data_IF_663403195226
#
_entry.id   IF_663403195226
#
_cell.length_a   1.000
_cell.length_b   1.000
_cell.length_c   1.000
_cell.angle_alpha   90.00
_cell.angle_beta   90.00
_cell.angle_gamma   90.00
#
_symmetry.space_group_name_H-M   'P 1'
#
loop_
_entity.id
_entity.type
_entity.pdbx_description
1 polymer ?
#
# COMPACT_ATOMS: atom_id res chain seq x y z
N UNK A 1 -26.51 22.91 -34.94
CA UNK A 1 -26.39 20.98 -34.90
C UNK A 1 -25.87 20.95 -33.39
N UNK A 2 -27.11 20.66 -32.26
CA UNK A 2 -26.72 20.85 -31.20
C UNK A 2 -25.94 19.85 -30.68
N UNK A 3 -24.89 20.28 -30.19
CA UNK A 3 -23.76 19.42 -29.67
C UNK A 3 -23.94 18.80 -28.60
N UNK A 4 -25.48 18.69 -27.78
CA UNK A 4 -25.98 18.64 -26.23
C UNK A 4 -26.58 16.98 -26.02
N UNK A 5 -26.27 15.95 -26.52
CA UNK A 5 -26.70 14.54 -26.87
C UNK A 5 -25.48 13.58 -26.70
N UNK A 6 -24.60 13.43 -26.20
CA UNK A 6 -23.02 12.92 -26.01
C UNK A 6 -22.69 12.78 -24.99
N UNK A 7 -23.14 13.15 -23.64
CA UNK A 7 -22.58 12.71 -22.20
C UNK A 7 -23.27 11.80 -21.94
N UNK A 8 -23.50 10.32 -22.03
CA UNK A 8 -23.90 9.54 -21.50
C UNK A 8 -22.87 8.61 -20.38
N UNK A 9 -23.45 9.33 -19.26
CA UNK A 9 -22.84 8.68 -17.63
C UNK A 9 -22.71 7.50 -18.46
N UNK A 10 -21.29 7.11 -18.59
CA UNK A 10 -20.62 6.19 -18.08
C UNK A 10 -20.18 5.58 -16.79
N UNK A 11 -21.57 5.69 -15.43
CA UNK A 11 -21.67 4.74 -14.75
C UNK A 11 -20.83 3.71 -14.72
N UNK A 12 -19.14 4.05 -13.87
CA UNK A 12 -18.04 2.39 -13.84
C UNK A 12 -19.64 1.27 -13.38
N UNK A 13 -19.79 0.87 -13.80
CA UNK A 13 -20.83 -0.49 -13.70
C UNK A 13 -19.74 -1.57 -13.29
N UNK A 14 -18.99 -1.09 -12.22
CA UNK A 14 -18.28 -2.32 -11.82
C UNK A 14 -18.84 -2.38 -10.16
N UNK A 15 -20.24 -3.61 -10.19
CA UNK A 15 -20.72 -3.21 -8.67
C UNK A 15 -22.31 -3.74 -9.16
N UNK A 16 -22.66 -4.01 -10.13
CA UNK A 16 -24.63 -3.90 -10.42
C UNK A 16 -24.38 -4.88 -10.81
N UNK A 17 -23.61 -5.97 -11.26
CA UNK A 17 -23.91 -7.15 -12.19
C UNK A 17 -24.04 -8.30 -11.01
N UNK A 18 -23.55 -8.37 -9.56
CA UNK A 18 -23.98 -9.49 -8.75
C UNK A 18 -25.23 -9.61 -8.38
N UNK A 19 -26.64 -8.30 -8.48
CA UNK A 19 -27.47 -8.15 -7.79
C UNK A 19 -28.81 -8.96 -8.06
N UNK A 20 -28.37 -9.61 -9.78
CA UNK A 20 -29.40 -9.94 -10.46
C UNK A 20 -30.14 -11.50 -10.10
N UNK A 21 -30.19 -12.07 -8.90
CA UNK A 21 -30.59 -13.48 -8.82
C UNK A 21 -30.64 -13.71 -7.46
N UNK A 22 -31.21 -12.69 -6.33
CA UNK A 22 -32.03 -13.16 -5.32
C UNK A 22 -33.37 -13.35 -5.59
N UNK A 23 -33.90 -14.15 -5.79
CA UNK A 23 -35.53 -14.21 -5.93
C UNK A 23 -36.07 -13.07 -4.73
N UNK A 24 -36.88 -12.59 -4.93
CA UNK A 24 -37.94 -11.78 -4.45
C UNK A 24 -38.35 -12.72 -3.36
N UNK A 25 -37.69 -12.58 -2.20
CA UNK A 25 -38.47 -12.62 -0.40
C UNK A 25 -39.31 -11.32 -0.51
N UNK A 26 -40.88 -11.43 -0.79
CA UNK A 26 -41.48 -10.75 -0.57
C UNK A 26 -41.56 -9.98 1.01
N UNK A 27 -40.59 -9.66 1.45
CA UNK A 27 -40.52 -8.90 2.40
C UNK A 27 -41.14 -7.55 2.68
N UNK A 28 -42.43 -7.59 3.02
CA UNK A 28 -43.37 -5.98 3.37
C UNK A 28 -42.34 -5.41 3.83
N UNK A 29 -41.67 -4.24 3.13
CA UNK A 29 -41.06 -2.64 3.33
C UNK A 29 -42.17 -2.13 3.97
N UNK A 30 -41.44 -1.55 5.55
CA UNK A 30 -42.45 -0.96 6.60
C UNK A 30 -42.48 0.11 5.65
N UNK A 31 -44.00 1.04 5.42
CA UNK A 31 -44.26 2.02 5.19
C UNK A 31 -43.83 2.87 6.18
N UNK A 32 -43.24 4.07 5.97
CA UNK A 32 -42.52 4.94 6.74
C UNK A 32 -40.62 5.45 6.49
N UNK A 33 -40.60 6.58 6.54
CA UNK A 33 -39.49 6.92 6.71
C UNK A 33 -38.21 5.87 7.20
N UNK A 34 -37.57 5.01 7.08
CA UNK A 34 -36.80 4.01 7.63
C UNK A 34 -35.32 5.03 7.40
N UNK A 35 -34.63 4.70 8.99
CA UNK A 35 -33.50 5.35 8.56
C UNK A 35 -32.46 5.16 7.63
N UNK A 36 -32.31 4.53 7.15
CA UNK A 36 -31.65 3.46 6.35
C UNK A 36 -31.67 4.27 5.13
N UNK A 37 -33.21 4.54 4.64
CA UNK A 37 -33.47 5.21 3.56
C UNK A 37 -33.02 6.10 3.31
N UNK A 38 -33.23 7.38 4.58
CA UNK A 38 -32.65 9.04 4.70
C UNK A 38 -30.88 8.59 4.11
N UNK A 39 -29.92 7.83 5.24
CA UNK A 39 -28.73 7.31 4.73
C UNK A 39 -28.48 7.41 3.54
N UNK A 40 -29.05 6.54 2.39
CA UNK A 40 -29.33 6.22 1.19
C UNK A 40 -29.42 7.48 0.08
N UNK A 41 -30.39 7.98 0.95
CA UNK A 41 -30.62 9.36 -0.30
C UNK A 41 -29.96 10.22 0.27
N UNK A 42 -29.17 10.68 1.66
CA UNK A 42 -28.36 11.50 1.88
C UNK A 42 -26.58 11.32 0.87
N UNK A 43 -26.45 9.72 0.88
CA UNK A 43 -25.65 9.15 0.11
C UNK A 43 -25.88 9.17 -1.22
N UNK A 44 -26.57 9.19 -2.44
CA UNK A 44 -27.10 9.06 -3.16
C UNK A 44 -27.00 10.80 -3.69
N UNK A 45 -27.23 11.96 -3.21
CA UNK A 45 -27.33 13.55 -2.90
C UNK A 45 -25.85 13.42 -2.98
N UNK A 46 -25.13 13.13 -2.32
CA UNK A 46 -23.65 13.37 -2.40
C UNK A 46 -23.01 13.04 -3.81
N UNK A 47 -23.13 11.80 -4.27
CA UNK A 47 -22.72 11.32 -5.62
C UNK A 47 -23.24 11.71 -6.65
N UNK A 48 -24.27 12.67 -6.28
CA UNK A 48 -24.69 13.22 -7.65
C UNK A 48 -23.95 14.89 -7.51
N UNK A 49 -23.43 15.01 -6.56
CA UNK A 49 -22.25 16.33 -6.47
C UNK A 49 -21.87 16.71 -7.93
N UNK A 50 -22.44 18.22 -8.43
CA UNK A 50 -21.93 18.85 -9.66
C UNK A 50 -20.78 18.53 -9.41
N UNK A 51 -19.98 18.92 -8.63
CA UNK A 51 -18.06 18.96 -8.19
C UNK A 51 -17.73 17.96 -8.58
N UNK A 52 -18.25 16.65 -8.25
CA UNK A 52 -17.94 15.35 -8.28
C UNK A 52 -16.37 15.04 -9.14
N UNK A 53 -16.47 16.00 -10.50
CA UNK A 53 -15.09 15.63 -11.15
C UNK A 53 -13.98 16.21 -10.45
N UNK A 54 -14.58 17.62 -10.30
CA UNK A 54 -13.13 18.59 -9.28
C UNK A 54 -12.92 17.84 -8.41
N UNK A 55 -13.92 16.63 -7.53
CA UNK A 55 -13.38 16.57 -6.24
C UNK A 55 -12.41 14.83 -6.24
N UNK A 56 -12.97 14.25 -7.85
CA UNK A 56 -11.92 13.21 -8.14
C UNK A 56 -10.66 13.79 -8.66
N UNK A 57 -10.17 14.86 -9.12
CA UNK A 57 -9.20 15.27 -9.37
C UNK A 57 -8.28 15.96 -8.53
N UNK A 58 -8.95 16.79 -7.32
CA UNK A 58 -8.28 16.92 -6.40
C UNK A 58 -7.61 16.11 -5.24
N UNK A 59 -8.36 14.44 -5.44
CA UNK A 59 -7.65 13.66 -4.60
C UNK A 59 -6.79 12.70 -5.41
N UNK A 60 -6.68 13.34 -6.66
CA UNK A 60 -5.53 12.87 -7.37
C UNK A 60 -4.44 13.70 -7.65
N UNK A 61 -4.28 14.46 -7.08
CA UNK A 61 -3.35 15.86 -7.43
C UNK A 61 -1.52 14.78 -6.32
N UNK A 62 -0.72 15.54 -6.77
CA UNK A 62 0.55 15.22 -6.63
C UNK A 62 0.64 16.19 -5.35
N UNK A 63 1.43 16.04 -4.46
CA UNK A 63 2.05 16.97 -3.17
C UNK A 63 3.14 16.19 -2.58
N UNK A 64 3.24 16.97 -1.66
CA UNK A 64 5.14 16.64 -0.85
C UNK A 64 5.39 15.44 -0.57
N UNK A 65 3.77 14.73 -0.25
CA UNK A 65 3.98 12.80 0.50
C UNK A 65 4.37 11.82 -1.34
N UNK A 66 4.19 12.99 -2.36
CA UNK A 66 4.76 11.91 -3.58
C UNK A 66 5.84 12.27 -3.97
N UNK A 67 6.60 14.01 -3.65
CA UNK A 67 7.97 13.92 -3.91
C UNK A 67 8.65 13.07 -2.74
N UNK A 68 8.72 12.72 -1.54
CA UNK A 68 8.93 12.08 -0.38
C UNK A 68 9.22 10.82 -1.05
N UNK A 69 8.45 10.28 -1.62
CA UNK A 69 8.40 8.98 -2.12
C UNK A 69 9.46 8.83 -3.89
N UNK A 70 9.42 10.13 -4.30
CA UNK A 70 10.11 10.09 -5.60
C UNK A 70 12.14 10.00 -4.90
N UNK A 71 12.02 10.54 -3.45
CA UNK A 71 13.51 10.66 -3.11
C UNK A 71 14.07 8.74 -3.27
N UNK A 72 13.19 8.04 -3.27
CA UNK A 72 13.57 6.38 -3.01
C UNK A 72 13.29 6.20 -4.53
N UNK A 73 13.25 6.41 -5.27
CA UNK A 73 13.65 6.52 -6.74
C UNK A 73 14.98 6.08 -7.28
N UNK A 74 15.38 4.84 -8.03
CA UNK A 74 16.39 4.77 -8.57
C UNK A 74 17.12 3.27 -8.61
N UNK A 75 18.23 3.10 -8.81
CA UNK A 75 18.68 1.31 -8.65
C UNK A 75 19.66 1.33 -7.80
N UNK A 76 19.58 0.12 -6.51
CA UNK A 76 20.33 0.22 -5.81
C UNK A 76 21.03 -1.15 -5.45
N UNK A 77 21.94 -1.58 -4.81
CA UNK A 77 22.51 -2.51 -3.96
C UNK A 77 22.08 -2.63 -3.22
N UNK A 78 21.52 -3.90 -2.56
CA UNK A 78 20.56 -4.31 -1.32
C UNK A 78 21.31 -5.00 -0.38
N UNK A 79 21.80 -5.01 0.88
CA UNK A 79 21.97 -6.00 1.78
C UNK A 79 21.32 -6.53 2.78
N UNK A 80 20.70 -6.96 3.16
CA UNK A 80 19.47 -7.67 3.74
C UNK A 80 20.45 -8.58 5.30
N UNK A 81 20.03 -8.35 6.21
CA UNK A 81 19.93 -8.91 7.25
C UNK A 81 18.62 -9.51 7.94
N UNK A 82 18.62 -10.91 8.47
CA UNK A 82 17.23 -11.75 8.95
C UNK A 82 18.02 -11.93 10.03
N UNK A 83 16.80 -12.04 10.95
CA UNK A 83 16.94 -12.70 12.33
C UNK A 83 15.52 -13.44 13.02
N UNK A 84 16.13 -14.76 12.93
CA UNK A 84 14.74 -15.71 13.86
C UNK A 84 15.07 -15.57 15.06
N UNK A 85 16.07 -15.21 15.72
CA UNK A 85 16.12 -15.27 16.76
C UNK A 85 16.85 -13.99 17.55
N UNK A 86 16.14 -13.42 17.96
CA UNK A 86 16.74 -11.72 18.45
C UNK A 86 18.27 -11.61 19.44
N UNK A 87 18.12 -13.05 20.11
CA UNK A 87 19.67 -13.50 20.58
C UNK A 87 20.91 -13.83 19.72
N UNK A 88 20.33 -14.27 18.43
CA UNK A 88 21.06 -15.03 17.21
C UNK A 88 22.19 -13.85 16.47
N UNK A 89 23.14 -14.27 16.03
CA UNK A 89 23.61 -13.64 14.61
C UNK A 89 22.35 -13.15 13.66
N UNK A 90 22.07 -11.97 13.20
CA UNK A 90 21.84 -12.14 11.55
C UNK A 90 21.92 -13.20 10.46
N UNK A 91 20.99 -13.79 9.48
CA UNK A 91 21.68 -14.03 8.27
C UNK A 91 21.82 -13.27 7.44
N UNK A 92 22.68 -12.69 6.45
CA UNK A 92 23.19 -12.14 5.61
C UNK A 92 22.76 -12.62 4.24
N UNK A 93 22.43 -11.41 3.01
CA UNK A 93 22.48 -11.79 1.97
C UNK A 93 22.29 -10.74 1.39
N UNK A 94 22.86 -10.47 -0.42
CA UNK A 94 22.53 -9.55 -1.01
C UNK A 94 22.21 -9.44 -2.41
N UNK A 95 21.13 -8.36 -2.71
CA UNK A 95 20.28 -8.05 -3.54
C UNK A 95 20.70 -6.93 -4.65
N UNK A 96 19.43 -6.77 -5.51
CA UNK A 96 18.98 -5.63 -6.08
C UNK A 96 18.03 -5.12 -6.17
N UNK A 97 17.72 -3.79 -5.87
CA UNK A 97 16.40 -3.08 -5.82
C UNK A 97 16.56 -1.88 -6.81
N UNK A 98 15.41 -1.77 -7.67
CA UNK A 98 14.84 -0.71 -8.79
C UNK A 98 13.69 -0.41 -7.73
N UNK A 99 13.48 1.10 -7.48
CA UNK A 99 12.67 1.66 -7.73
C UNK A 99 12.35 2.96 -8.65
N UNK A 100 10.58 2.49 -9.22
CA UNK A 100 10.58 3.94 -10.22
C UNK A 100 9.14 4.09 -9.72
N UNK A 101 8.68 5.44 -10.33
CA UNK A 101 7.84 6.39 -10.31
C UNK A 101 6.75 5.94 -11.01
N UNK A 102 5.67 5.28 -11.21
CA UNK A 102 4.68 5.23 -11.92
C UNK A 102 3.35 5.77 -11.53
N UNK A 103 2.34 5.75 -13.05
CA UNK A 103 1.24 6.41 -12.68
C UNK A 103 1.19 7.94 -12.50
N UNK A 104 2.33 8.83 -13.58
CA UNK A 104 2.71 10.46 -13.48
C UNK A 104 3.36 10.35 -12.06
N UNK A 105 3.95 9.44 -11.73
CA UNK A 105 4.68 10.78 -10.29
C UNK A 105 3.72 9.94 -8.89
N UNK A 106 2.82 8.69 -9.21
CA UNK A 106 1.79 8.85 -7.65
C UNK A 106 1.62 7.95 -7.04
N UNK A 107 2.90 6.93 -7.54
CA UNK A 107 3.29 5.56 -6.64
C UNK A 107 4.71 5.47 -7.03
N UNK A 108 5.43 4.58 -5.79
CA UNK A 108 6.66 4.58 -6.22
C UNK A 108 6.30 2.86 -6.20
N UNK A 109 6.96 2.06 -7.30
CA UNK A 109 7.16 0.68 -7.41
C UNK A 109 8.59 0.48 -7.20
N UNK A 110 8.45 -0.93 -5.96
CA UNK A 110 9.71 -0.86 -5.61
C UNK A 110 10.21 -2.89 -6.74
N UNK A 111 11.15 -3.15 -7.22
CA UNK A 111 10.73 -4.65 -7.65
C UNK A 111 12.49 -5.01 -6.88
N UNK A 112 12.68 -5.69 -5.96
CA UNK A 112 13.34 -6.72 -5.46
C UNK A 112 14.14 -7.70 -5.73
N UNK A 113 15.56 -8.14 -6.14
CA UNK A 113 15.92 -9.42 -6.47
C UNK A 113 17.35 -9.65 -5.33
N UNK A 114 16.63 -10.53 -5.05
CA UNK A 114 18.21 -11.25 -4.38
C UNK A 114 17.93 -13.18 -4.23
N UNK A 115 18.69 -13.11 -3.09
CA UNK A 115 18.92 -14.79 -2.10
C UNK A 115 18.42 -14.64 -1.11
N UNK A 116 17.37 -16.13 -0.59
CA UNK A 116 17.10 -16.03 0.88
C UNK A 116 17.41 -16.93 0.96
N UNK A 117 18.63 -17.64 1.56
CA UNK A 117 19.16 -18.78 2.44
C UNK A 117 19.76 -20.16 0.81
N UNK A 118 20.32 -19.07 0.03
CA UNK A 118 20.44 -20.10 -1.20
C UNK A 118 19.18 -20.33 -2.26
N UNK A 119 18.14 -19.74 -2.20
CA UNK A 119 17.28 -19.78 -2.83
C UNK A 119 16.62 -18.45 -3.47
N UNK A 120 16.54 -18.38 -4.83
CA UNK A 120 16.12 -17.14 -5.65
C UNK A 120 15.42 -16.64 -5.08
N UNK A 121 15.19 -15.09 -4.47
CA UNK A 121 13.84 -14.85 -3.79
C UNK A 121 13.78 -13.72 -4.96
N UNK A 122 12.52 -13.11 -5.33
CA UNK A 122 11.46 -12.10 -6.00
C UNK A 122 10.61 -11.20 -5.11
N UNK A 123 10.45 -9.47 -5.40
CA UNK A 123 9.06 -9.44 -4.45
C UNK A 123 8.74 -8.10 -5.24
N UNK A 124 7.81 -7.50 -4.80
CA UNK A 124 7.68 -6.67 -5.55
C UNK A 124 6.41 -6.02 -4.71
N UNK A 125 7.02 -4.12 -4.31
CA UNK A 125 5.53 -3.09 -3.75
C UNK A 125 5.65 -2.26 -4.22
N UNK A 126 4.26 -1.74 -3.96
CA UNK A 126 3.41 -0.67 -4.60
C UNK A 126 3.19 0.17 -3.27
N UNK A 127 3.69 1.34 -3.35
CA UNK A 127 4.04 2.54 -2.24
C UNK A 127 3.05 3.49 -2.91
N UNK A 128 2.18 4.36 -1.90
CA UNK A 128 1.29 5.92 -2.85
C UNK A 128 1.00 5.85 -1.47
N UNK A 129 0.80 7.53 -1.48
CA UNK A 129 -0.09 8.20 -0.74
C UNK A 129 -1.11 8.73 -0.98
N UNK A 130 -2.51 8.12 -0.25
CA UNK A 130 -3.74 9.04 -0.26
C UNK A 130 -3.98 9.93 0.19
N UNK A 131 -4.67 10.87 -0.44
CA UNK A 131 -4.97 12.01 -0.56
C UNK A 131 -6.19 12.04 0.65
N UNK A 132 -7.07 11.11 0.39
CA UNK A 132 -7.96 11.08 1.25
C UNK A 132 -8.06 10.91 2.23
N UNK A 133 -7.55 9.18 2.89
CA UNK A 133 -6.87 9.45 4.17
C UNK A 133 -5.87 9.77 4.50
N UNK A 134 -4.85 10.86 4.23
CA UNK A 134 -3.47 11.23 4.91
C UNK A 134 -2.50 10.62 5.12
N UNK A 135 -2.84 8.99 4.47
CA UNK A 135 -2.00 7.94 4.99
C UNK A 135 -1.04 7.19 3.42
N UNK A 136 0.16 6.88 3.93
CA UNK A 136 0.87 6.23 2.82
C UNK A 136 0.17 4.93 3.11
N UNK A 137 0.11 3.86 1.88
CA UNK A 137 -0.08 2.84 1.64
C UNK A 137 0.78 2.19 1.22
N UNK A 138 1.22 0.71 1.36
CA UNK A 138 1.85 -0.13 0.63
C UNK A 138 1.59 -1.83 0.89
N UNK A 139 2.04 -2.04 -0.64
CA UNK A 139 1.25 -3.39 -0.54
C UNK A 139 2.68 -4.25 -0.83
N UNK A 140 3.02 -5.45 -0.91
CA UNK A 140 4.05 -6.40 -0.85
C UNK A 140 3.63 -7.66 -1.36
N UNK A 141 3.98 -8.52 -2.17
CA UNK A 141 3.89 -9.88 -2.98
C UNK A 141 5.26 -9.72 -3.36
N UNK A 142 5.75 -11.50 -2.89
CA UNK A 142 6.96 -12.11 -3.45
C UNK A 142 6.67 -13.79 -3.72
N UNK A 143 8.13 -14.04 -4.20
CA UNK A 143 8.20 -15.35 -4.53
C UNK A 143 8.23 -16.42 -3.75
N UNK A 144 7.73 -16.61 -2.51
CA UNK A 144 7.29 -17.46 -1.69
C UNK A 144 6.36 -17.24 -0.76
N UNK A 145 5.47 -16.37 -0.96
CA UNK A 145 3.80 -16.48 -0.56
C UNK A 145 2.95 -16.37 -1.56
N UNK A 146 2.05 -16.59 -1.83
CA UNK A 146 0.77 -16.11 -2.36
C UNK A 146 -0.50 -15.25 -1.83
N UNK A 147 0.07 -14.96 -0.42
CA UNK A 147 -0.31 -13.37 0.46
C UNK A 147 0.13 -11.99 -0.18
N UNK A 148 -0.70 -11.43 0.13
CA UNK A 148 -0.49 -9.81 0.00
C UNK A 148 -0.20 -9.14 1.24
N UNK A 149 0.11 -8.74 1.40
CA UNK A 149 0.79 -8.25 2.91
C UNK A 149 0.87 -6.07 2.75
N UNK A 150 -0.28 -6.09 2.95
CA UNK A 150 -0.88 -5.00 3.29
C UNK A 150 -0.07 -3.95 4.67
N UNK A 151 0.40 -2.57 4.02
CA UNK A 151 0.73 -1.78 5.25
C UNK A 151 0.22 0.04 5.08
N UNK A 152 0.33 0.69 6.39
CA UNK A 152 -0.59 1.84 6.31
C UNK A 152 0.25 2.31 7.51
N UNK A 153 0.34 3.88 6.94
CA UNK A 153 0.93 4.97 8.01
C UNK A 153 1.55 6.18 7.44
N UNK A 154 2.91 7.02 8.54
CA UNK A 154 2.83 8.39 8.17
C UNK A 154 4.27 8.15 8.05
N UNK A 155 4.54 9.52 7.68
CA UNK A 155 6.33 10.01 8.08
C UNK A 155 5.80 10.72 9.69
N UNK A 156 7.25 10.71 10.66
CA UNK A 156 7.57 10.78 11.75
C UNK A 156 7.65 12.60 11.56
N UNK A 157 7.87 13.71 12.55
CA UNK A 157 8.04 14.70 12.45
C UNK A 157 8.89 15.51 11.88
N UNK A 158 10.25 14.67 11.75
CA UNK A 158 11.43 15.07 10.55
C UNK A 158 11.07 15.02 9.06
N UNK A 159 10.02 14.07 8.51
CA UNK A 159 10.14 13.84 7.83
C UNK A 159 10.97 12.84 6.59
N UNK A 160 11.98 12.36 7.65
CA UNK A 160 12.69 11.43 6.59
C UNK A 160 12.70 9.71 7.16
N UNK A 161 11.79 9.63 8.18
CA UNK A 161 11.39 8.30 8.84
C UNK A 161 9.65 8.22 8.33
N UNK A 162 9.44 7.06 7.26
CA UNK A 162 8.18 6.76 7.11
C UNK A 162 7.97 5.40 7.86
N UNK A 163 6.99 5.42 8.96
CA UNK A 163 6.70 3.90 9.32
C UNK A 163 5.27 3.25 9.29
N UNK A 164 5.52 2.31 8.68
CA UNK A 164 3.69 1.64 8.19
C UNK A 164 3.56 0.26 9.11
N UNK A 165 2.63 0.37 9.56
CA UNK A 165 2.09 -0.94 10.19
C UNK A 165 0.66 -1.56 9.25
N UNK A 166 1.07 -3.33 9.59
CA UNK A 166 0.24 -4.01 8.77
C UNK A 166 0.36 -5.24 9.62
N UNK A 167 -0.18 -6.30 8.48
CA UNK A 167 -0.54 -7.72 9.35
C UNK A 167 -0.42 -8.22 8.00
N UNK A 168 0.72 -9.81 8.54
CA UNK A 168 0.91 -10.65 7.72
C UNK A 168 0.53 -12.23 8.17
N UNK A 169 0.36 -13.00 7.25
CA UNK A 169 -0.07 -14.56 8.38
C UNK A 169 2.09 -15.10 7.99
N UNK A 170 1.94 -15.81 9.33
CA UNK A 170 3.53 -16.20 9.30
C UNK A 170 3.31 -17.69 8.97
N UNK A 171 3.95 -18.58 8.21
CA UNK A 171 3.67 -19.80 7.47
C UNK A 171 4.43 -20.92 8.85
N UNK A 172 5.97 -20.33 9.54
CA UNK A 172 6.06 -21.17 9.83
C UNK A 172 5.70 -21.40 11.47
N UNK A 173 4.65 -20.66 12.04
CA UNK A 173 4.25 -20.70 13.40
C UNK A 173 2.69 -21.24 12.75
N UNK A 174 2.11 -20.84 12.11
CA UNK A 174 0.71 -20.82 11.21
C UNK A 174 0.11 -19.87 12.11
N UNK A 175 0.60 -18.84 12.36
CA UNK A 175 0.23 -17.86 12.95
C UNK A 175 -0.66 -16.72 11.98
N UNK A 176 -1.69 -16.87 11.98
CA UNK A 176 -2.59 -15.80 11.01
C UNK A 176 -3.17 -13.60 11.41
N UNK A 177 -2.47 -12.93 10.71
CA UNK A 177 -3.05 -11.98 11.01
C UNK A 177 -1.79 -11.42 11.96
N UNK A 178 -0.93 -12.05 11.89
CA UNK A 178 0.62 -11.37 12.76
C UNK A 178 0.79 -9.56 12.57
N UNK A 179 0.71 -8.95 13.43
CA UNK A 179 1.17 -6.96 12.99
C UNK A 179 2.46 -7.50 13.07
N UNK A 180 2.88 -6.91 12.21
CA UNK A 180 4.24 -5.99 11.88
C UNK A 180 4.38 -4.72 11.52
N UNK A 181 5.65 -3.83 11.82
CA UNK A 181 6.37 -2.92 11.68
C UNK A 181 6.97 -2.41 10.61
N UNK A 182 6.95 -1.70 9.32
CA UNK A 182 7.78 -1.38 8.58
C UNK A 182 8.43 -0.01 9.24
N UNK A 183 9.81 0.59 8.56
CA UNK A 183 10.45 1.33 9.38
C UNK A 183 11.63 2.03 8.04
N UNK A 184 10.76 3.24 7.05
CA UNK A 184 11.60 3.36 5.89
C UNK A 184 12.54 4.52 6.50
N UNK A 185 13.52 4.31 6.47
CA UNK A 185 14.54 5.61 6.95
C UNK A 185 15.35 6.27 5.82
N UNK A 186 15.24 7.53 5.29
CA UNK A 186 16.06 8.18 4.06
C UNK A 186 17.94 8.42 5.00
N UNK A 187 18.71 8.36 4.48
CA UNK A 187 19.77 8.69 5.51
C UNK A 187 20.32 9.60 4.74
N UNK A 188 20.39 9.58 2.88
CA UNK A 188 20.77 10.60 2.37
C UNK A 188 20.24 10.28 1.55
N UNK A 189 20.71 11.12 0.10
CA UNK A 189 20.69 10.68 -1.29
C UNK A 189 20.53 9.74 -2.01
N UNK A 190 22.06 8.76 -1.12
CA UNK A 190 22.50 7.51 -2.06
C UNK A 190 22.11 6.25 -0.90
N UNK A 191 21.75 6.45 0.44
CA UNK A 191 21.14 5.57 1.25
C UNK A 191 19.96 5.40 1.85
N UNK A 192 19.46 4.54 1.79
CA UNK A 192 18.41 4.25 3.00
C UNK A 192 18.34 2.87 3.10
N UNK A 193 17.40 3.16 4.45
CA UNK A 193 17.07 1.58 5.15
C UNK A 193 15.70 1.36 5.39
N UNK A 194 15.51 0.29 5.50
CA UNK A 194 14.25 -0.70 5.39
C UNK A 194 14.24 -1.31 6.78
N UNK A 195 13.51 -1.52 7.65
CA UNK A 195 13.66 -2.11 8.89
C UNK A 195 12.22 -3.15 8.70
N UNK A 196 12.14 -4.37 9.06
CA UNK A 196 10.45 -4.75 9.86
C UNK A 196 10.99 -5.22 10.89
N UNK A 197 10.16 -4.95 11.63
CA UNK A 197 9.75 -5.39 12.96
C UNK A 197 8.22 -6.25 13.93
N UNK A 198 9.04 -7.43 14.24
CA UNK A 198 7.81 -7.81 14.57
C UNK A 198 7.27 -7.81 16.33
N UNK A 199 6.23 -8.61 16.82
CA UNK A 199 6.11 -8.71 17.79
C UNK A 199 6.13 -10.28 18.22
N UNK A 200 7.08 -10.21 19.33
CA UNK A 200 7.00 -11.52 19.75
C UNK A 200 6.95 -11.82 21.05
N UNK A 201 6.08 -12.61 21.38
CA UNK A 201 5.69 -12.76 23.34
C UNK A 201 5.37 -11.08 23.74
N UNK A 202 5.01 -10.29 23.27
CA UNK A 202 4.95 -9.25 23.65
C UNK A 202 5.78 -8.12 23.59
N UNK A 203 7.38 -8.54 23.09
CA UNK A 203 8.11 -7.89 22.95
C UNK A 203 8.72 -7.58 21.11
N UNK A 204 8.70 -6.23 21.24
CA UNK A 204 8.91 -5.71 19.93
C UNK A 204 10.58 -6.63 19.46
N UNK A 205 10.93 -7.00 18.16
CA UNK A 205 12.55 -7.12 17.98
C UNK A 205 12.01 -6.77 16.38
N UNK A 206 13.60 -6.52 15.71
CA UNK A 206 13.90 -6.17 14.23
C UNK A 206 14.17 -7.68 13.76
N UNK A 207 13.22 -8.44 13.05
CA UNK A 207 13.36 -9.32 12.35
C UNK A 207 14.18 -9.02 10.93
N UNK A 208 14.16 -8.06 10.45
CA UNK A 208 14.53 -7.73 9.38
C UNK A 208 15.31 -6.27 8.97
N UNK A 209 16.38 -6.04 8.01
CA UNK A 209 16.45 -5.23 7.98
C UNK A 209 17.48 -5.00 6.72
N UNK A 210 17.22 -4.27 5.86
CA UNK A 210 17.39 -4.14 4.08
C UNK A 210 18.28 -2.57 3.90
N UNK A 211 19.78 -2.63 3.74
CA UNK A 211 20.59 -1.32 3.65
C UNK A 211 20.23 -1.43 2.09
N UNK A 212 19.75 -0.11 1.59
CA UNK A 212 20.14 0.29 -0.06
C UNK A 212 21.26 1.23 -0.05
N UNK A 213 22.02 0.92 -1.23
CA UNK A 213 23.35 1.68 -1.85
C UNK A 213 22.54 1.93 -2.92
N UNK A 214 22.86 3.40 -3.53
CA UNK A 214 22.47 4.14 -5.32
C UNK A 214 23.66 3.03 -5.87
N UNK A 215 23.20 2.49 -7.22
CA UNK A 215 24.28 2.42 -8.20
C UNK A 215 24.94 3.23 -8.82
N UNK A 216 25.92 3.58 -8.85
CA UNK A 216 26.45 4.44 -9.47
C UNK A 216 26.63 4.19 -11.14
N UNK A 217 25.90 5.68 -11.80
CA UNK A 217 25.29 5.75 -13.32
C UNK A 217 27.23 5.45 -13.39
N UNK A 218 27.17 4.19 -14.56
CA UNK A 218 28.62 4.31 -15.51
C UNK A 218 28.80 5.38 -16.33
#
# INVERSE_FOLDING_TARGET
MNLKKAIGVGALACGAAACGAWGAIGIAQPEGEHPGKKYVEEYMAKAADPNAMANYMKAGEKGPAHEFLALFAGEFDAVTRMWWDPAAEPMQSKGSCTNTMVMDGRFLKTEYSGDMMGIPFSGFALTGFDNNKKLFTNVWVDSMSTGIAPAFGNLDRTGTVMTLVGQMDEPNTGEMGKFYKQVFRLIDEDHHVMEMWEILYGDEFKAMEIEYTRKKSK
#
